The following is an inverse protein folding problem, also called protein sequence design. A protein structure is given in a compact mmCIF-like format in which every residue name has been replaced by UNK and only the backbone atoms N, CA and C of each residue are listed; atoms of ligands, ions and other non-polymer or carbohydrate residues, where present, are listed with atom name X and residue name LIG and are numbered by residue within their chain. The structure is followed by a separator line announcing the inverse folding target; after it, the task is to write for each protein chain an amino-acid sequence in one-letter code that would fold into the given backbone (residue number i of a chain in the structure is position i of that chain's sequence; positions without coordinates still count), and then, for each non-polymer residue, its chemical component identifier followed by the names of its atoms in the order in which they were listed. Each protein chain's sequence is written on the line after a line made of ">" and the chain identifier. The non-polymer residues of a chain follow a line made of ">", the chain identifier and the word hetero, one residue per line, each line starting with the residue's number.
data_IF_612594377826
#
_entry.id   IF_612594377826
#
_cell.length_a   1.000
_cell.length_b   1.000
_cell.length_c   1.000
_cell.angle_alpha   90.00
_cell.angle_beta   90.00
_cell.angle_gamma   90.00
#
_symmetry.space_group_name_H-M   'P 1'
#
loop_
_entity.id
_entity.type
_entity.pdbx_description
1 polymer ?
#
# COMPACT_ATOMS: atom_id res chain seq x y z
N UNK A 1 43.87 -42.18 -7.98
CA UNK A 1 43.04 -43.32 -8.38
C UNK A 1 41.82 -42.62 -8.06
N UNK A 2 41.17 -42.72 -8.89
CA UNK A 2 40.49 -42.62 -10.60
C UNK A 2 39.01 -42.64 -10.76
N UNK A 3 38.06 -42.16 -11.15
CA UNK A 3 36.50 -42.33 -11.43
C UNK A 3 36.45 -40.50 -11.78
N UNK A 4 35.49 -40.12 -12.73
CA UNK A 4 35.45 -40.78 -14.45
C UNK A 4 34.44 -42.00 -14.16
N UNK A 5 32.81 -42.49 -15.09
CA UNK A 5 32.59 -41.53 -15.72
C UNK A 5 30.40 -42.06 -15.25
N UNK A 6 30.09 -40.39 -15.92
CA UNK A 6 29.70 -40.33 -17.67
C UNK A 6 28.69 -39.18 -17.85
N UNK A 7 28.55 -39.05 -18.49
CA UNK A 7 27.87 -37.08 -19.15
C UNK A 7 26.39 -37.93 -19.98
N UNK A 8 25.97 -36.99 -20.98
CA UNK A 8 25.10 -37.39 -22.04
C UNK A 8 23.84 -37.11 -21.86
N UNK A 9 22.50 -36.20 -22.32
CA UNK A 9 22.64 -35.54 -23.77
C UNK A 9 21.66 -33.94 -22.97
N UNK A 10 22.00 -32.92 -23.81
CA UNK A 10 22.27 -32.18 -25.10
C UNK A 10 20.74 -32.03 -25.94
N UNK A 11 20.66 -30.58 -25.40
CA UNK A 11 20.05 -29.38 -26.38
C UNK A 11 18.59 -29.29 -26.96
N UNK A 12 18.22 -28.44 -26.98
CA UNK A 12 17.34 -27.24 -27.30
C UNK A 12 16.37 -27.72 -28.64
N UNK A 13 14.80 -26.79 -28.54
CA UNK A 13 14.05 -26.34 -29.61
C UNK A 13 14.06 -24.93 -29.70
N UNK A 14 13.50 -24.33 -30.38
CA UNK A 14 13.80 -22.59 -30.84
C UNK A 14 12.67 -22.79 -31.47
N UNK A 15 11.79 -21.50 -30.91
CA UNK A 15 11.12 -20.03 -31.52
C UNK A 15 10.00 -20.43 -32.42
N UNK A 16 9.46 -19.22 -32.82
CA UNK A 16 7.75 -18.88 -33.62
C UNK A 16 6.89 -19.42 -33.16
N UNK A 17 5.79 -18.73 -33.04
CA UNK A 17 5.12 -18.68 -33.89
C UNK A 17 3.98 -17.40 -34.12
N UNK A 18 4.11 -16.56 -34.82
CA UNK A 18 3.62 -15.15 -35.20
C UNK A 18 2.66 -15.30 -35.55
N UNK A 19 1.43 -14.32 -34.92
CA UNK A 19 0.33 -13.85 -36.30
C UNK A 19 -0.18 -12.91 -34.99
N UNK A 20 -0.59 -11.59 -35.85
CA UNK A 20 -0.21 -11.97 -37.21
C UNK A 20 -1.57 -11.06 -37.69
N UNK A 21 -2.19 -9.46 -37.96
CA UNK A 21 -3.51 -9.00 -38.66
C UNK A 21 -4.75 -9.28 -38.17
N UNK A 22 -5.72 -8.39 -38.43
CA UNK A 22 -6.08 -7.19 -38.86
C UNK A 22 -7.16 -6.70 -38.76
N UNK A 23 -7.55 -5.22 -38.90
CA UNK A 23 -8.84 -4.79 -38.01
C UNK A 23 -9.94 -4.78 -39.12
N UNK A 24 -10.99 -3.69 -38.45
CA UNK A 24 -12.31 -3.55 -39.33
C UNK A 24 -12.70 -2.02 -39.03
N UNK A 25 -12.49 -0.94 -39.63
CA UNK A 25 -13.17 0.02 -39.44
C UNK A 25 -14.77 0.16 -40.21
N UNK A 26 -15.94 0.85 -39.84
CA UNK A 26 -16.97 0.69 -40.57
C UNK A 26 -17.87 1.72 -39.56
N UNK A 27 -17.63 3.17 -40.78
CA UNK A 27 -18.80 3.87 -41.18
C UNK A 27 -20.36 4.67 -40.09
N UNK A 28 -19.68 5.56 -39.59
CA UNK A 28 -20.73 6.80 -40.34
C UNK A 28 -22.13 6.66 -41.06
N UNK A 29 -22.65 6.92 -40.19
CA UNK A 29 -24.25 7.26 -41.10
C UNK A 29 -24.71 8.64 -39.77
N UNK A 30 -25.21 10.09 -40.69
CA UNK A 30 -25.80 10.62 -39.68
C UNK A 30 -27.42 10.79 -40.68
N UNK A 31 -28.36 11.24 -40.01
CA UNK A 31 -29.50 11.59 -40.58
C UNK A 31 -30.24 12.80 -39.52
N UNK A 32 -30.22 13.60 -40.02
CA UNK A 32 -30.92 15.31 -39.40
C UNK A 32 -32.66 14.81 -39.44
N UNK A 33 -33.43 15.06 -39.07
CA UNK A 33 -34.83 15.76 -38.88
C UNK A 33 -35.09 16.30 -37.43
N UNK A 34 -35.76 17.44 -37.52
CA UNK A 34 -36.83 18.02 -37.02
C UNK A 34 -37.64 18.17 -37.68
N UNK A 35 -38.87 19.24 -36.90
CA UNK A 35 -39.47 19.37 -35.45
C UNK A 35 -40.89 18.66 -35.62
N UNK A 36 -41.46 19.04 -34.39
CA UNK A 36 -42.66 19.32 -34.44
C UNK A 36 -42.94 19.29 -32.33
N UNK A 37 -43.91 21.32 -32.02
CA UNK A 37 -44.51 21.09 -30.60
C UNK A 37 -45.52 20.66 -29.80
N UNK A 38 -45.60 20.40 -29.09
CA UNK A 38 -46.85 20.63 -28.33
C UNK A 38 -46.40 20.25 -27.07
N UNK A 39 -47.53 21.26 -25.89
CA UNK A 39 -47.27 21.05 -24.30
C UNK A 39 -48.31 20.08 -23.66
N UNK A 40 -47.83 19.42 -22.31
CA UNK A 40 -48.72 20.03 -21.69
C UNK A 40 -47.79 18.82 -20.37
N UNK A 41 -48.30 19.89 -18.74
CA UNK A 41 -47.37 19.30 -17.71
C UNK A 41 -47.98 18.07 -17.20
N UNK A 42 -47.16 17.24 -16.76
CA UNK A 42 -47.75 16.15 -15.28
C UNK A 42 -46.20 16.14 -14.60
N UNK A 43 -46.41 16.26 -13.28
CA UNK A 43 -45.77 16.28 -12.05
C UNK A 43 -45.37 14.54 -11.56
N UNK A 44 -44.09 14.42 -12.53
CA UNK A 44 -43.73 13.23 -11.86
C UNK A 44 -42.18 13.55 -11.24
N UNK A 45 -42.33 13.20 -9.64
CA UNK A 45 -41.22 13.11 -8.84
C UNK A 45 -40.58 12.16 -9.15
N UNK A 46 -39.14 12.27 -10.27
CA UNK A 46 -38.20 12.14 -10.82
C UNK A 46 -37.20 12.25 -9.78
N UNK A 47 -37.33 10.88 -8.82
CA UNK A 47 -35.84 10.82 -8.07
C UNK A 47 -34.98 10.70 -8.76
N UNK A 48 -34.20 12.07 -9.01
CA UNK A 48 -33.17 12.23 -9.53
C UNK A 48 -32.10 11.31 -8.37
N UNK A 49 -31.88 10.06 -8.54
CA UNK A 49 -31.06 10.13 -8.09
C UNK A 49 -29.88 9.87 -9.03
N UNK A 50 -29.08 11.09 -9.03
CA UNK A 50 -27.46 11.21 -9.94
C UNK A 50 -26.83 10.69 -8.40
N UNK A 51 -26.38 9.51 -9.16
CA UNK A 51 -25.51 8.87 -8.91
C UNK A 51 -23.88 9.65 -8.39
N UNK A 52 -23.50 9.82 -7.46
CA UNK A 52 -22.35 11.16 -7.33
C UNK A 52 -21.32 10.42 -8.69
N UNK A 53 -20.71 11.92 -9.18
CA UNK A 53 -20.01 12.08 -9.65
C UNK A 53 -18.54 11.16 -9.82
N UNK A 54 -19.12 9.62 -10.37
CA UNK A 54 -17.74 8.73 -10.24
C UNK A 54 -16.55 9.16 -10.67
N UNK A 55 -15.57 9.36 -9.51
CA UNK A 55 -14.17 9.72 -10.16
C UNK A 55 -13.63 8.85 -11.63
N UNK A 56 -12.93 9.43 -12.52
CA UNK A 56 -12.34 8.60 -13.50
C UNK A 56 -11.27 7.84 -13.05
N UNK A 57 -10.77 6.76 -12.47
CA UNK A 57 -8.92 6.63 -11.87
C UNK A 57 -8.40 7.00 -12.86
N UNK A 58 -8.36 6.93 -14.39
CA UNK A 58 -7.50 7.70 -15.11
C UNK A 58 -6.95 9.02 -14.91
N UNK A 59 -7.93 9.60 -14.47
CA UNK A 59 -7.75 11.06 -14.02
C UNK A 59 -7.46 11.30 -12.92
N UNK A 60 -7.05 10.97 -12.24
CA UNK A 60 -6.50 11.18 -10.50
C UNK A 60 -4.92 11.17 -11.27
N UNK A 61 -3.98 12.38 -10.17
CA UNK A 61 -2.87 12.73 -10.22
C UNK A 61 -1.57 11.36 -9.95
N UNK A 62 -0.82 11.06 -10.37
CA UNK A 62 0.11 10.45 -10.70
C UNK A 62 0.91 10.46 -9.60
N UNK A 63 1.36 10.25 -8.35
CA UNK A 63 2.35 9.86 -7.59
C UNK A 63 3.80 9.85 -8.57
N UNK A 64 4.69 11.23 -7.75
CA UNK A 64 6.05 11.03 -8.59
C UNK A 64 6.75 9.41 -7.52
N UNK A 65 7.21 8.67 -8.86
CA UNK A 65 8.17 7.95 -8.14
C UNK A 65 9.67 8.07 -7.59
N UNK A 66 10.01 8.97 -7.88
CA UNK A 66 11.80 9.06 -8.37
C UNK A 66 12.19 10.10 -7.32
N UNK A 67 11.87 10.59 -6.31
CA UNK A 67 12.42 10.75 -5.52
C UNK A 67 11.95 11.24 -3.99
N UNK A 68 10.39 12.28 -4.10
CA UNK A 68 9.57 12.56 -3.35
C UNK A 68 9.17 11.31 -2.07
N UNK A 69 9.09 11.42 -1.03
CA UNK A 69 8.51 10.53 -0.02
C UNK A 69 6.66 10.93 0.16
N UNK A 70 5.99 10.10 0.72
CA UNK A 70 4.34 10.13 0.71
C UNK A 70 4.12 9.55 1.92
N UNK A 71 3.40 9.87 2.66
CA UNK A 71 2.09 8.87 3.82
C UNK A 71 1.22 8.43 2.39
N UNK A 72 0.64 7.53 2.54
CA UNK A 72 -0.58 6.97 1.74
C UNK A 72 -1.82 6.17 2.48
N UNK A 73 -3.05 5.61 2.51
CA UNK A 73 -3.57 4.48 2.74
C UNK A 73 -2.79 3.42 2.54
N UNK A 74 -3.23 2.18 3.11
CA UNK A 74 -2.63 0.91 3.38
C UNK A 74 -3.12 -0.18 2.48
N UNK A 75 -4.01 0.00 2.16
CA UNK A 75 -5.49 -0.98 1.28
C UNK A 75 -6.78 -1.07 2.05
N UNK A 76 -6.49 -0.62 3.44
CA UNK A 76 -8.34 -0.48 3.89
C UNK A 76 -9.42 -0.01 3.70
N UNK A 77 -9.29 0.80 2.61
CA UNK A 77 -10.29 1.93 1.79
C UNK A 77 -10.13 1.13 0.71
N UNK A 78 -11.47 0.40 0.32
CA UNK A 78 -11.53 -0.23 -1.63
C UNK A 78 -11.41 0.46 -2.31
N UNK A 79 -11.12 1.13 -3.36
CA UNK A 79 -10.76 1.92 -4.64
C UNK A 79 -12.14 2.48 -4.85
N UNK A 80 -13.45 1.53 -5.06
CA UNK A 80 -14.58 1.52 -5.02
C UNK A 80 -15.35 2.67 -4.36
N UNK A 81 -15.14 2.20 -2.66
CA UNK A 81 -15.02 3.78 -1.93
C UNK A 81 -14.34 5.01 -1.74
N UNK A 82 -13.38 5.04 -2.27
CA UNK A 82 -12.70 6.02 -2.66
C UNK A 82 -13.19 6.84 -3.31
N UNK A 83 -13.46 6.17 -4.72
CA UNK A 83 -14.09 6.79 -5.79
C UNK A 83 -15.47 7.48 -5.85
N UNK A 84 -16.09 6.69 -4.84
CA UNK A 84 -18.02 6.81 -4.59
C UNK A 84 -18.10 7.76 -4.08
N UNK A 85 -16.99 8.31 -2.53
CA UNK A 85 -17.84 9.34 -1.92
C UNK A 85 -16.24 10.01 -1.68
N UNK A 86 -15.78 11.23 -2.29
CA UNK A 86 -14.90 11.90 -2.44
C UNK A 86 -14.54 12.59 -1.02
N UNK A 87 -16.55 13.33 -1.02
CA UNK A 87 -16.67 14.17 -0.24
C UNK A 87 -15.97 14.18 1.32
N UNK A 88 -16.58 12.72 1.75
CA UNK A 88 -16.24 11.74 2.69
C UNK A 88 -15.16 11.47 3.36
N UNK A 89 -14.26 11.37 2.22
CA UNK A 89 -12.72 10.76 2.32
C UNK A 89 -12.19 12.38 2.27
N UNK A 90 -12.18 13.49 2.16
CA UNK A 90 -11.66 14.43 2.29
C UNK A 90 -11.96 15.30 3.71
N UNK A 91 -13.26 14.52 4.28
CA UNK A 91 -13.55 15.03 5.63
C UNK A 91 -12.76 13.96 6.82
N UNK A 92 -12.60 12.92 5.86
CA UNK A 92 -11.80 11.83 6.57
C UNK A 92 -10.54 12.03 7.15
N UNK A 93 -9.79 12.36 5.62
CA UNK A 93 -8.26 13.17 5.35
C UNK A 93 -8.06 13.87 5.18
N UNK A 94 -8.09 14.97 6.03
CA UNK A 94 -7.82 16.10 5.58
C UNK A 94 -6.39 16.62 5.03
N UNK A 95 -6.45 17.15 3.92
CA UNK A 95 -5.26 17.18 3.47
C UNK A 95 -4.38 16.33 2.39
N UNK A 96 -5.52 15.23 3.07
CA UNK A 96 -5.04 13.99 1.70
C UNK A 96 -5.47 14.19 -0.32
N UNK A 97 -4.61 13.73 -1.10
CA UNK A 97 -5.37 14.07 -2.59
C UNK A 97 -5.48 12.56 -2.59
N UNK A 98 -6.83 12.62 -3.31
CA UNK A 98 -6.90 11.31 -3.96
C UNK A 98 -6.19 11.13 -5.46
N UNK A 99 -5.31 9.75 -5.49
CA UNK A 99 -4.05 9.91 -6.38
C UNK A 99 -3.44 8.16 -6.86
N UNK A 100 -3.12 8.24 -7.76
CA UNK A 100 -2.82 6.92 -8.37
C UNK A 100 -1.33 6.93 -8.13
N UNK A 101 -1.06 5.64 -7.53
CA UNK A 101 0.77 4.66 -7.38
C UNK A 101 0.26 4.16 -9.10
N UNK A 102 1.43 4.47 -9.73
CA UNK A 102 1.14 3.58 -11.29
C UNK A 102 1.78 2.40 -11.08
N UNK A 103 1.59 1.73 -12.17
CA UNK A 103 2.46 0.26 -12.35
C UNK A 103 4.11 0.30 -12.03
N UNK A 104 4.72 -0.56 -11.73
CA UNK A 104 6.24 -0.47 -11.72
C UNK A 104 6.63 0.56 -10.64
N UNK A 105 5.95 1.55 -10.09
CA UNK A 105 6.04 2.87 -9.44
C UNK A 105 6.53 2.49 -8.12
N UNK A 106 6.23 1.28 -7.59
CA UNK A 106 6.61 0.78 -6.09
C UNK A 106 7.77 -0.46 -6.53
N UNK A 107 8.91 -0.13 -5.55
CA UNK A 107 9.75 -1.26 -5.49
C UNK A 107 9.08 -3.00 -5.16
N UNK A 108 9.69 -3.73 -5.95
CA UNK A 108 9.73 -4.62 -5.52
C UNK A 108 7.78 -5.23 -5.79
N UNK A 109 7.23 -4.51 -6.44
CA UNK A 109 6.00 -5.24 -6.31
C UNK A 109 5.76 -5.31 -7.89
N UNK A 110 4.84 -6.58 -8.41
CA UNK A 110 4.54 -6.32 -9.93
C UNK A 110 3.07 -5.78 -10.20
N UNK A 111 2.25 -5.35 -9.01
CA UNK A 111 0.83 -5.04 -8.52
C UNK A 111 0.60 -3.85 -9.75
N UNK A 112 -0.45 -3.97 -10.38
CA UNK A 112 -0.91 -2.97 -11.51
C UNK A 112 -1.23 -1.67 -10.29
N UNK A 113 -1.26 -0.52 -11.46
CA UNK A 113 -1.57 1.08 -10.60
C UNK A 113 -3.26 0.59 -9.38
N UNK A 114 -2.94 1.40 -8.30
CA UNK A 114 -3.34 1.39 -6.77
C UNK A 114 -4.07 2.84 -6.93
N UNK A 115 -5.05 3.44 -6.71
CA UNK A 115 -5.49 4.37 -5.96
C UNK A 115 -5.23 4.25 -4.74
N UNK A 116 -4.97 5.29 -3.96
CA UNK A 116 -4.65 5.73 -2.74
C UNK A 116 -5.00 6.93 -2.32
N UNK A 117 -5.24 7.60 -1.08
CA UNK A 117 -5.28 8.97 -0.93
C UNK A 117 -3.84 9.16 -0.05
N UNK A 118 -3.20 10.19 -0.27
CA UNK A 118 -1.53 10.51 -0.62
C UNK A 118 -1.47 11.81 0.09
N UNK A 119 -0.53 12.07 0.94
CA UNK A 119 0.19 13.30 1.44
C UNK A 119 1.50 13.38 1.52
N UNK A 120 1.27 14.51 1.23
CA UNK A 120 3.02 15.37 0.58
C UNK A 120 2.93 15.71 -0.46
N UNK A 121 3.73 15.99 -1.79
CA UNK A 121 5.09 15.48 -1.38
C UNK A 121 6.19 16.03 -0.70
N UNK A 122 6.39 14.82 0.47
CA UNK A 122 7.56 14.94 1.90
C UNK A 122 9.20 15.01 1.23
N UNK A 123 10.26 15.70 1.69
CA UNK A 123 11.56 15.63 0.96
C UNK A 123 12.20 14.39 1.05
N UNK A 124 11.93 13.65 1.68
CA UNK A 124 12.61 12.27 2.20
C UNK A 124 11.41 11.56 3.48
N UNK A 125 11.72 10.52 3.27
CA UNK A 125 11.31 9.50 4.02
C UNK A 125 11.12 10.22 5.96
N UNK A 126 11.63 10.95 6.32
CA UNK A 126 12.11 10.57 8.06
C UNK A 126 11.03 12.07 8.16
N UNK A 127 10.79 13.37 7.23
CA UNK A 127 9.63 14.60 6.95
C UNK A 127 8.27 13.41 6.91
N UNK A 128 8.05 11.95 6.14
CA UNK A 128 7.16 11.92 5.69
C UNK A 128 6.46 11.07 6.90
N UNK A 129 7.29 10.32 7.94
CA UNK A 129 7.82 9.82 8.58
C UNK A 129 7.01 10.55 9.89
N UNK A 130 7.69 11.78 10.26
CA UNK A 130 7.29 12.93 10.82
C UNK A 130 6.04 13.39 10.84
N UNK A 131 5.17 13.49 9.74
CA UNK A 131 4.25 14.25 9.46
C UNK A 131 3.15 12.95 9.38
N UNK A 132 3.01 11.85 9.19
CA UNK A 132 2.58 10.51 9.63
C UNK A 132 1.59 10.46 11.40
N UNK A 133 2.35 10.87 11.81
CA UNK A 133 2.21 11.12 13.17
C UNK A 133 0.81 12.22 13.33
N UNK A 134 0.97 13.08 12.78
CA UNK A 134 -0.27 14.31 12.71
C UNK A 134 -1.27 14.10 11.66
N UNK A 135 -1.21 12.78 10.57
CA UNK A 135 -2.32 12.77 10.01
C UNK A 135 -3.40 11.61 10.48
N UNK A 136 -4.55 12.45 10.29
CA UNK A 136 -5.57 11.71 11.11
C UNK A 136 -5.81 10.45 10.12
N UNK A 137 -6.24 9.43 10.68
CA UNK A 137 -6.60 7.57 10.13
C UNK A 137 -5.25 6.38 10.61
N UNK A 138 -5.88 5.31 11.20
CA UNK A 138 -5.00 4.43 11.86
C UNK A 138 -4.55 3.22 10.92
N UNK A 139 -4.66 4.04 9.05
CA UNK A 139 -4.31 2.68 7.90
C UNK A 139 -3.54 3.36 7.30
N UNK A 140 -2.78 4.05 7.59
CA UNK A 140 -1.40 5.00 6.59
C UNK A 140 -0.51 3.89 7.11
N UNK A 141 0.50 3.73 5.69
CA UNK A 141 1.57 3.64 5.59
C UNK A 141 2.79 4.59 5.02
N UNK A 142 3.71 4.25 5.13
CA UNK A 142 4.84 5.83 4.77
C UNK A 142 5.71 5.21 3.57
N UNK A 143 5.45 5.84 2.50
CA UNK A 143 6.39 5.44 0.95
C UNK A 143 8.04 6.04 1.33
N UNK A 144 8.98 5.63 1.08
CA UNK A 144 9.90 6.58 1.17
C UNK A 144 10.66 6.46 -0.94
N UNK A 145 10.73 7.76 -1.23
CA UNK A 145 10.98 7.91 -2.59
C UNK A 145 12.67 7.50 -3.08
N UNK A 146 13.00 6.60 -3.83
CA UNK A 146 14.11 6.86 -4.51
C UNK A 146 14.31 6.52 -5.89
N UNK A 147 15.64 7.37 -6.50
CA UNK A 147 15.76 7.54 -7.78
C UNK A 147 15.97 6.49 -8.47
N UNK A 148 16.00 5.77 -7.82
CA UNK A 148 16.62 4.22 -8.54
C UNK A 148 15.73 3.40 -8.31
N UNK A 149 14.88 3.81 -7.04
CA UNK A 149 14.22 2.04 -6.50
C UNK A 149 12.71 2.38 -6.63
N UNK A 150 12.34 3.68 -7.15
CA UNK A 150 11.08 4.03 -7.39
C UNK A 150 10.71 4.31 -5.76
N UNK A 151 9.19 4.18 -5.41
CA UNK A 151 8.43 4.17 -4.17
C UNK A 151 8.78 2.72 -3.35
N UNK A 152 9.55 3.12 -2.27
CA UNK A 152 9.46 1.94 -1.10
C UNK A 152 8.96 1.75 0.13
N UNK A 153 8.41 0.58 0.92
CA UNK A 153 7.49 0.57 2.19
C UNK A 153 8.71 0.93 2.95
N UNK A 154 8.22 2.25 3.95
CA UNK A 154 9.27 2.45 4.51
C UNK A 154 8.95 2.40 6.61
N UNK A 155 9.52 1.31 7.18
CA UNK A 155 9.16 1.64 8.46
C UNK A 155 9.73 2.65 9.47
N UNK A 156 8.28 3.32 9.87
CA UNK A 156 8.91 4.76 10.67
C UNK A 156 9.34 4.38 11.85
N UNK A 157 9.16 3.13 12.52
CA UNK A 157 10.08 3.05 13.66
C UNK A 157 11.80 2.89 13.27
N UNK A 158 12.22 2.85 11.90
CA UNK A 158 13.82 2.97 11.65
C UNK A 158 14.13 4.92 11.99
N UNK A 159 13.26 5.17 11.52
CA UNK A 159 13.60 7.15 12.31
C UNK A 159 13.84 7.41 13.38
N UNK A 160 13.80 6.20 14.48
CA UNK A 160 13.83 6.53 16.24
C UNK A 160 14.53 5.44 16.25
N UNK A 161 15.84 5.91 17.37
CA UNK A 161 16.63 4.75 18.13
C UNK A 161 15.73 4.15 18.86
N UNK A 162 16.13 2.87 19.42
CA UNK A 162 15.38 1.92 20.02
C UNK A 162 14.80 1.87 21.03
N UNK A 163 15.56 2.99 21.95
CA UNK A 163 15.47 3.37 23.46
C UNK A 163 14.14 4.29 23.61
N UNK A 164 14.05 4.65 22.58
CA UNK A 164 12.79 6.24 22.69
C UNK A 164 11.25 5.75 22.02
N UNK A 165 11.37 4.50 21.14
CA UNK A 165 10.12 4.01 20.83
C UNK A 165 9.31 3.13 21.83
N UNK A 166 8.09 3.32 22.06
CA UNK A 166 7.38 2.53 23.17
C UNK A 166 7.44 1.27 23.25
N UNK A 167 6.99 0.97 24.44
CA UNK A 167 6.75 -0.55 24.80
C UNK A 167 5.59 -1.03 24.23
N UNK A 168 5.51 -1.87 23.59
CA UNK A 168 4.78 -2.36 22.79
C UNK A 168 3.98 -4.51 23.79
N UNK A 169 2.78 -4.16 24.30
CA UNK A 169 2.22 -5.44 24.96
C UNK A 169 1.05 -5.72 24.34
N UNK A 170 0.68 -6.98 24.71
CA UNK A 170 -0.86 -7.43 24.45
C UNK A 170 -1.83 -7.25 26.09
N UNK A 171 -1.07 -6.85 27.13
CA UNK A 171 -1.22 -6.15 28.29
C UNK A 171 -1.24 -4.38 28.56
N UNK A 172 -2.31 -3.86 28.39
CA UNK A 172 -1.96 -2.39 28.08
C UNK A 172 -1.36 -1.76 30.01
N UNK A 173 -1.37 -2.58 30.86
CA UNK A 173 -0.71 -2.59 31.80
C UNK A 173 0.80 -2.58 31.58
N UNK A 174 1.36 -3.23 30.62
CA UNK A 174 2.79 -3.33 30.55
C UNK A 174 3.39 -2.10 28.75
N UNK A 175 2.45 -2.13 27.89
CA UNK A 175 2.69 -1.16 27.21
C UNK A 175 1.75 -0.54 26.30
N UNK A 176 1.57 -0.10 25.22
CA UNK A 176 0.66 0.32 23.96
C UNK A 176 0.30 -1.14 22.96
N UNK A 177 -0.83 -1.27 23.46
CA UNK A 177 -1.71 -2.38 22.79
C UNK A 177 -1.94 -2.11 21.14
N UNK A 178 -1.83 -1.00 21.09
CA UNK A 178 -1.75 -0.67 19.55
C UNK A 178 -1.89 1.07 18.98
N UNK A 179 -1.55 0.90 17.62
CA UNK A 179 -0.83 2.19 17.05
C UNK A 179 -0.04 1.77 15.72
N UNK A 180 0.62 3.08 15.32
CA UNK A 180 1.57 3.40 13.87
C UNK A 180 2.89 2.00 13.80
N UNK A 181 3.39 2.16 15.39
CA UNK A 181 4.54 1.45 15.48
C UNK A 181 4.24 -0.07 15.56
N UNK A 182 2.80 -0.39 16.07
CA UNK A 182 2.17 -2.19 15.83
C UNK A 182 2.28 -2.30 14.60
N UNK A 183 1.75 -1.20 13.72
CA UNK A 183 1.57 -1.58 12.28
C UNK A 183 2.82 -1.33 12.03
N UNK A 184 3.98 -0.66 11.90
CA UNK A 184 5.58 -1.20 11.36
C UNK A 184 5.54 -2.57 11.85
N UNK A 185 5.51 -2.96 12.94
CA UNK A 185 6.51 -4.16 13.13
C UNK A 185 5.66 -5.33 13.01
N UNK A 186 3.91 -5.41 12.85
CA UNK A 186 3.50 -6.15 11.87
C UNK A 186 3.57 -6.12 10.39
N UNK A 187 4.00 -5.43 9.78
CA UNK A 187 4.61 -5.36 8.56
C UNK A 187 5.97 -5.72 8.51
N UNK A 188 6.66 -5.42 9.64
CA UNK A 188 8.41 -5.86 9.70
C UNK A 188 7.99 -7.78 9.75
N UNK A 189 7.14 -8.07 10.30
CA UNK A 189 7.10 -9.47 11.12
C UNK A 189 6.63 -10.49 9.62
N UNK A 190 5.65 -9.48 8.42
CA UNK A 190 4.97 -10.02 7.73
C UNK A 190 6.65 -10.06 6.81
N UNK A 191 7.18 -8.90 6.40
CA UNK A 191 8.10 -8.63 5.58
C UNK A 191 9.64 -10.10 5.79
N UNK A 192 9.92 -10.59 7.19
CA UNK A 192 10.44 -11.25 7.70
C UNK A 192 9.94 -12.75 8.04
N UNK A 193 8.75 -12.64 7.56
CA UNK A 193 8.13 -14.22 7.66
C UNK A 193 7.25 -15.07 8.63
N UNK A 194 7.43 -14.46 9.74
CA UNK A 194 6.93 -14.68 11.62
C UNK A 194 5.53 -13.98 10.77
N UNK A 195 4.61 -13.54 9.99
CA UNK A 195 3.67 -12.83 10.20
C UNK A 195 2.94 -13.21 8.93
N UNK A 196 1.62 -13.69 8.95
CA UNK A 196 1.15 -13.86 7.72
C UNK A 196 0.62 -12.46 7.19
N UNK A 197 1.38 -12.25 5.37
CA UNK A 197 1.35 -11.22 4.53
C UNK A 197 -0.69 -10.37 4.89
N UNK A 198 -1.42 -10.96 4.48
CA UNK A 198 -3.08 -10.65 5.12
C UNK A 198 -2.72 -10.16 6.25
N UNK A 199 -2.23 -10.54 7.32
CA UNK A 199 -2.44 -9.85 8.46
C UNK A 199 -1.02 -8.70 8.43
N UNK A 200 -0.58 -8.44 7.41
CA UNK A 200 0.47 -6.95 7.87
C UNK A 200 -0.21 -5.67 8.43
N UNK A 201 -1.39 -5.54 7.78
CA UNK A 201 -1.91 -4.63 8.13
C UNK A 201 -2.43 -4.17 9.61
N UNK A 202 -2.01 -5.08 10.28
CA UNK A 202 -2.27 -4.70 11.85
C UNK A 202 -1.95 -3.85 12.68
N UNK A 203 -2.79 -3.12 13.09
CA UNK A 203 -2.28 -1.99 14.23
C UNK A 203 -2.45 -2.06 15.62
N UNK A 204 -2.06 -3.23 16.16
CA UNK A 204 -3.13 -3.72 17.65
C UNK A 204 -1.57 -4.98 17.67
N UNK A 205 -1.82 -5.26 18.75
CA UNK A 205 -1.41 -6.21 19.36
C UNK A 205 -1.95 -7.70 19.32
N UNK A 206 -2.57 -7.99 18.54
CA UNK A 206 -3.34 -9.16 18.55
C UNK A 206 -2.54 -10.07 18.27
N UNK A 207 -3.76 -11.38 18.87
CA UNK A 207 -2.85 -12.77 19.43
C UNK A 207 -1.89 -13.43 18.06
N UNK A 208 -2.09 -13.05 17.00
CA UNK A 208 -1.20 -13.37 15.86
C UNK A 208 0.04 -12.66 15.50
N UNK A 209 -0.12 -11.31 16.21
CA UNK A 209 1.07 -10.22 15.85
C UNK A 209 2.17 -11.11 17.36
N UNK A 210 1.32 -11.33 18.29
CA UNK A 210 2.07 -11.57 19.86
C UNK A 210 2.96 -12.95 19.03
N UNK A 211 1.93 -13.83 19.02
CA UNK A 211 3.03 -14.92 18.37
C UNK A 211 4.03 -14.95 17.42
N UNK A 212 3.95 -13.87 16.57
CA UNK A 212 4.89 -13.94 15.46
C UNK A 212 6.16 -12.64 16.62
N UNK A 213 6.01 -11.96 17.26
CA UNK A 213 6.65 -11.65 18.13
C UNK A 213 7.70 -12.02 18.69
N UNK A 214 6.98 -13.61 19.42
CA UNK A 214 7.56 -14.23 20.28
C UNK A 214 8.60 -15.08 19.70
N UNK A 215 8.22 -15.62 18.78
CA UNK A 215 9.15 -16.19 17.49
C UNK A 215 10.22 -16.10 17.10
N UNK A 216 10.03 -14.69 16.26
CA UNK A 216 10.91 -13.67 16.01
C UNK A 216 12.38 -13.15 17.62
N UNK A 217 11.26 -12.81 18.52
CA UNK A 217 12.38 -12.53 20.22
C UNK A 217 12.86 -13.96 19.98
N UNK A 218 12.76 -14.84 20.06
CA UNK A 218 13.43 -16.49 20.31
C UNK A 218 14.20 -16.78 19.01
N UNK A 219 13.99 -16.32 17.62
CA UNK A 219 14.70 -16.27 16.71
C UNK A 219 16.59 -15.54 16.69
N UNK A 220 15.97 -14.23 17.60
CA UNK A 220 17.16 -13.06 17.79
C UNK A 220 17.76 -13.26 19.12
N UNK A 221 17.60 -14.00 19.90
CA UNK A 221 17.95 -14.34 20.87
C UNK A 221 17.68 -13.69 22.43
N UNK A 222 16.59 -13.00 22.45
CA UNK A 222 16.02 -12.36 23.03
C UNK A 222 14.95 -12.95 24.11
N UNK A 223 14.49 -12.27 25.09
CA UNK A 223 13.57 -13.42 25.83
C UNK A 223 12.07 -12.84 25.22
N UNK A 224 11.62 -14.37 24.61
CA UNK A 224 10.47 -14.62 24.44
C UNK A 224 9.46 -14.25 24.61
N UNK A 225 9.26 -13.33 25.29
CA UNK A 225 7.67 -12.51 26.14
C UNK A 225 6.37 -12.25 25.69
N UNK A 226 6.85 -11.50 24.26
CA UNK A 226 5.89 -10.93 23.57
C UNK A 226 5.54 -9.76 23.40
N UNK A 227 6.67 -9.17 24.31
CA UNK A 227 6.55 -7.74 24.64
C UNK A 227 7.76 -6.99 23.96
N UNK A 228 7.55 -5.94 23.29
CA UNK A 228 8.55 -5.37 22.65
C UNK A 228 9.26 -4.34 23.09
N UNK A 229 9.90 -4.67 23.98
CA UNK A 229 10.60 -3.34 24.43
C UNK A 229 11.89 -2.67 23.82
N UNK A 230 13.32 -2.00 24.67
CA UNK A 230 14.36 -1.07 23.84
C UNK A 230 14.88 -2.44 22.95
N UNK A 231 15.12 -3.73 23.80
CA UNK A 231 16.02 -4.77 23.23
C UNK A 231 15.06 -5.36 22.12
N UNK A 232 13.91 -5.79 21.82
CA UNK A 232 13.60 -6.47 20.84
C UNK A 232 13.16 -5.55 19.49
N UNK A 233 12.72 -4.41 20.07
CA UNK A 233 13.24 -3.06 19.22
C UNK A 233 14.58 -2.54 18.15
N UNK A 234 15.49 -2.96 18.96
CA UNK A 234 17.17 -3.05 18.90
C UNK A 234 17.43 -3.91 17.64
N UNK A 235 16.80 -5.13 18.05
CA UNK A 235 16.64 -5.82 16.85
C UNK A 235 15.50 -6.13 15.75
N UNK A 236 14.58 -5.47 15.84
CA UNK A 236 13.57 -5.32 14.54
C UNK A 236 14.50 -3.96 13.84
N UNK A 237 15.04 -3.29 14.40
CA UNK A 237 15.26 -2.22 13.63
C UNK A 237 17.30 -2.23 13.04
N UNK A 238 17.79 -3.56 13.56
CA UNK A 238 19.01 -3.96 13.10
C UNK A 238 18.79 -4.87 11.60
N UNK A 239 17.77 -6.25 12.21
CA UNK A 239 16.90 -6.80 10.87
C UNK A 239 16.20 -6.21 10.06
N UNK A 240 15.73 -5.15 10.12
CA UNK A 240 15.12 -4.52 9.05
C UNK A 240 15.86 -3.28 8.19
N UNK A 241 17.40 -3.52 8.60
CA UNK A 241 18.15 -2.74 7.81
C UNK A 241 18.10 -1.16 8.27
N UNK A 242 17.60 -0.78 9.33
CA UNK A 242 17.26 0.74 9.89
C UNK A 242 18.98 1.07 10.07
N UNK A 243 19.86 1.54 9.18
CA UNK A 243 21.18 1.89 9.26
C UNK A 243 21.63 2.34 7.75
#
# INVERSE_FOLDING_TARGET
>A
MLAVVAVVVVLVVVAFIVFGQTGAASKKSASTSSPSSSVSSSASQSSTSSAPPTTNPDSLPALDCAGPSYVVTDGGVSETALLSDPAGIAATYPGGVLSQIQAGCLANSTSGASVVIAFGPYPDGNAACAARQTLPGTSLKTLKGSATDGLSNLLCVCSYPAASLPKLSADASIGATSGWQVYDLAQFLADKGYLAKDEANRSEMAASVVAAVKEFQAAQGVTADGIVGPETWAKVTAAAGCG
#
